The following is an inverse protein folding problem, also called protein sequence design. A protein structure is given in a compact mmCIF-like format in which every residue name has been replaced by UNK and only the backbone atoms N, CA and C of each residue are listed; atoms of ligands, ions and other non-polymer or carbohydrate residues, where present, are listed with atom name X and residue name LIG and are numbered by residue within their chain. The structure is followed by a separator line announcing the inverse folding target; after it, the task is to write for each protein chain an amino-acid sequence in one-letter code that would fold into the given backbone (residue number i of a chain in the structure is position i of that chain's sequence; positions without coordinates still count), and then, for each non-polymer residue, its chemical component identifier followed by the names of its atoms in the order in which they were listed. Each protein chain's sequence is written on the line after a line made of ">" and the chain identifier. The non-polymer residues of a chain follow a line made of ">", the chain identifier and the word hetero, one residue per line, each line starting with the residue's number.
data_IF_927869005963
#
_entry.id   IF_927869005963
#
_cell.length_a   1.000
_cell.length_b   1.000
_cell.length_c   1.000
_cell.angle_alpha   90.00
_cell.angle_beta   90.00
_cell.angle_gamma   90.00
#
_symmetry.space_group_name_H-M   'P 1'
#
loop_
_entity.id
_entity.type
_entity.pdbx_description
1 polymer ?
#
# COMPACT_ATOMS: atom_id res chain seq x y z
N UNK A 1 2.03 29.87 -7.82
CA UNK A 1 0.96 28.87 -7.31
C UNK A 1 0.56 28.26 -6.08
N UNK A 2 1.31 27.77 -5.53
CA UNK A 2 1.05 27.33 -4.33
C UNK A 2 0.75 28.44 -3.42
N UNK A 3 1.17 29.41 -3.13
CA UNK A 3 0.23 30.73 -1.89
C UNK A 3 -0.78 30.52 -2.47
N UNK A 4 -1.42 30.45 -2.96
CA UNK A 4 -3.28 31.20 -3.88
C UNK A 4 -3.79 29.68 -4.03
N UNK A 5 -3.45 28.87 -3.77
CA UNK A 5 -4.14 27.05 -4.04
C UNK A 5 -4.86 27.01 -2.66
N UNK A 6 -6.09 26.67 -3.03
CA UNK A 6 -7.48 26.29 -2.04
C UNK A 6 -6.95 24.99 -0.84
N UNK A 7 -6.41 23.88 -2.24
CA UNK A 7 -5.83 22.82 -1.84
C UNK A 7 -4.97 22.46 -3.00
N UNK A 8 -3.72 21.99 -2.70
CA UNK A 8 -2.45 21.26 -2.86
C UNK A 8 -2.18 19.60 -2.31
N UNK A 9 -1.85 18.70 -3.97
CA UNK A 9 -1.91 17.35 -3.70
C UNK A 9 -0.78 17.16 -4.03
N UNK A 10 0.04 16.60 -3.24
CA UNK A 10 1.67 15.72 -3.46
C UNK A 10 1.48 14.23 -3.80
N UNK A 11 2.20 13.97 -5.40
CA UNK A 11 1.96 12.93 -5.65
C UNK A 11 3.34 12.57 -6.04
N UNK A 12 3.87 12.90 -5.78
CA UNK A 12 5.58 12.36 -5.88
C UNK A 12 5.89 11.21 -5.32
N UNK A 13 7.15 10.87 -5.49
CA UNK A 13 7.82 9.68 -4.42
C UNK A 13 7.87 9.77 -3.40
N UNK A 14 7.94 8.92 -2.54
CA UNK A 14 8.20 9.33 -0.84
C UNK A 14 8.74 10.35 -0.07
N UNK A 15 9.88 9.80 -0.41
CA UNK A 15 11.55 11.21 -0.30
C UNK A 15 11.46 12.52 -0.78
N UNK A 16 10.33 12.33 -1.85
CA UNK A 16 10.30 13.63 -2.31
C UNK A 16 9.61 14.42 -1.67
N UNK A 17 8.04 13.47 -1.38
CA UNK A 17 7.33 14.60 -0.62
C UNK A 17 7.50 15.04 0.34
N UNK A 18 8.31 14.17 1.52
CA UNK A 18 8.56 14.87 2.40
C UNK A 18 9.41 15.84 2.29
N UNK A 19 10.44 15.94 1.36
CA UNK A 19 11.51 17.69 1.46
C UNK A 19 9.98 18.41 0.55
N UNK A 20 9.40 18.46 -0.17
CA UNK A 20 8.23 18.85 -0.12
C UNK A 20 7.17 19.43 0.65
N UNK A 21 7.12 18.78 1.38
CA UNK A 21 6.28 19.29 3.00
C UNK A 21 6.99 20.49 3.28
N UNK A 22 8.02 20.09 3.49
CA UNK A 22 9.15 21.23 4.47
C UNK A 22 8.92 22.26 3.74
N UNK A 23 9.20 21.91 2.53
CA UNK A 23 9.36 23.65 2.02
C UNK A 23 8.38 24.37 1.04
N UNK A 24 7.30 23.21 0.37
CA UNK A 24 6.17 24.21 0.19
C UNK A 24 5.03 24.41 1.14
N UNK A 25 4.55 23.89 2.39
CA UNK A 25 4.11 23.49 3.77
C UNK A 25 4.08 25.02 3.85
N UNK A 26 5.12 25.96 4.28
CA UNK A 26 5.25 26.87 4.96
C UNK A 26 4.46 27.76 4.00
N UNK A 27 4.64 27.76 2.61
CA UNK A 27 4.14 28.70 1.51
C UNK A 27 2.74 28.46 1.56
N UNK A 28 1.63 27.86 2.06
CA UNK A 28 0.46 27.66 1.54
C UNK A 28 -0.30 28.73 2.31
N UNK A 29 -1.44 29.22 1.65
CA UNK A 29 -2.24 30.47 2.13
C UNK A 29 -2.75 29.58 3.16
N UNK A 30 -3.45 30.78 4.61
CA UNK A 30 -4.46 30.39 5.72
C UNK A 30 -5.47 29.70 5.55
N UNK A 31 -4.96 27.90 6.37
CA UNK A 31 -6.67 27.65 5.95
C UNK A 31 -6.56 26.88 4.37
N UNK A 32 -5.41 26.91 3.91
CA UNK A 32 -5.01 26.23 2.79
C UNK A 32 -4.63 24.90 2.65
N UNK A 33 -5.72 23.54 2.64
CA UNK A 33 -5.12 22.59 2.53
C UNK A 33 -4.43 21.57 2.14
N UNK A 34 -3.29 20.56 2.20
CA UNK A 34 -2.52 19.88 1.83
C UNK A 34 -3.02 18.62 2.18
N UNK A 35 -2.82 17.86 0.46
CA UNK A 35 -3.30 16.26 1.00
C UNK A 35 -2.42 15.82 0.45
N UNK A 36 -1.36 14.23 0.94
CA UNK A 36 -0.50 13.50 -0.04
C UNK A 36 -1.14 12.33 -0.84
N UNK A 37 -0.60 11.52 -2.16
CA UNK A 37 -0.70 10.33 -2.20
C UNK A 37 0.07 9.31 -1.69
N UNK A 38 1.29 9.66 -1.03
CA UNK A 38 2.10 8.76 -0.31
C UNK A 38 1.84 7.51 -0.33
N UNK A 39 2.76 5.99 -0.44
CA UNK A 39 1.66 5.05 -0.06
C UNK A 39 2.09 4.40 1.34
N UNK A 40 3.03 5.10 2.17
CA UNK A 40 3.00 5.06 3.30
C UNK A 40 3.09 6.50 4.49
N UNK A 41 2.48 6.09 5.74
CA UNK A 41 1.73 7.17 6.43
C UNK A 41 2.48 7.72 7.28
N UNK A 42 3.11 7.11 8.36
CA UNK A 42 3.70 7.62 9.59
C UNK A 42 4.67 8.68 9.49
N UNK A 43 5.61 8.38 8.58
CA UNK A 43 6.55 9.50 8.42
C UNK A 43 6.21 10.71 7.59
N UNK A 44 5.30 10.87 7.17
CA UNK A 44 4.56 11.70 6.02
C UNK A 44 4.05 12.28 7.10
N UNK A 45 2.74 12.31 7.67
CA UNK A 45 1.99 12.25 8.88
C UNK A 45 2.83 13.28 9.97
N UNK A 46 3.81 12.96 9.99
CA UNK A 46 5.16 13.19 11.20
C UNK A 46 5.47 14.81 10.57
N UNK A 47 6.03 14.48 9.26
CA UNK A 47 6.75 15.37 8.90
C UNK A 47 5.35 17.09 8.44
N UNK A 48 3.58 16.19 8.27
CA UNK A 48 2.66 16.95 7.86
C UNK A 48 2.44 18.01 9.01
N UNK A 49 2.76 17.27 10.09
CA UNK A 49 2.37 18.06 11.77
C UNK A 49 3.25 18.87 12.19
N UNK A 50 4.44 18.95 11.56
CA UNK A 50 5.97 20.17 11.76
C UNK A 50 5.38 21.31 10.90
N UNK A 51 4.20 21.31 10.09
CA UNK A 51 3.57 22.30 9.33
C UNK A 51 3.61 23.81 10.15
N UNK A 52 3.46 24.66 10.18
CA UNK A 52 2.66 25.95 10.78
C UNK A 52 1.29 25.53 10.70
N UNK A 53 0.87 26.38 11.84
CA UNK A 53 -0.42 25.74 12.16
C UNK A 53 -1.58 26.52 11.46
N UNK A 54 -1.33 27.04 10.35
CA UNK A 54 -2.20 27.89 9.46
C UNK A 54 -2.40 26.93 8.58
N UNK A 55 -1.49 25.89 7.99
CA UNK A 55 -2.11 24.73 7.04
C UNK A 55 -2.72 23.90 7.52
N UNK A 56 -3.96 23.38 6.71
CA UNK A 56 -4.37 22.28 7.30
C UNK A 56 -4.08 20.60 6.69
N UNK A 57 -3.18 19.90 6.87
CA UNK A 57 -2.19 18.84 6.29
C UNK A 57 -3.67 17.41 6.87
N UNK A 58 -3.73 16.80 5.66
CA UNK A 58 -3.97 15.18 5.72
C UNK A 58 -3.00 14.40 4.71
N UNK A 59 -2.90 12.98 5.70
CA UNK A 59 -2.38 12.03 5.15
C UNK A 59 -3.30 11.22 4.11
N UNK A 60 -2.73 10.76 2.65
CA UNK A 60 -3.78 10.31 1.92
C UNK A 60 -2.85 9.58 1.46
N UNK A 61 -3.35 7.86 0.99
CA UNK A 61 -3.06 7.17 0.21
C UNK A 61 -4.35 6.18 -0.71
N UNK A 62 -4.26 6.43 -1.84
CA UNK A 62 -5.27 5.81 -2.56
C UNK A 62 -4.10 4.20 -2.79
N UNK A 63 -5.42 2.90 -2.62
CA UNK A 63 -4.69 1.57 -2.57
C UNK A 63 -5.53 1.45 -4.00
N UNK A 64 -4.91 2.23 -4.99
CA UNK A 64 -4.59 1.28 -6.62
C UNK A 64 -3.28 1.61 -6.76
N UNK A 65 -2.90 1.52 -7.56
CA UNK A 65 -1.66 1.54 -8.99
C UNK A 65 -1.88 1.27 -9.98
N UNK A 66 -1.20 1.46 -11.28
CA UNK A 66 -0.73 0.95 -12.53
C UNK A 66 0.49 0.21 -12.49
N UNK A 67 1.38 -0.62 -13.31
CA UNK A 67 2.37 -1.00 -13.19
C UNK A 67 3.38 0.45 -14.31
N UNK A 68 2.56 0.84 -15.07
CA UNK A 68 3.39 2.12 -15.96
C UNK A 68 2.88 3.39 -15.10
N UNK A 69 4.56 3.86 -15.16
CA UNK A 69 4.47 5.20 -14.13
C UNK A 69 4.19 6.14 -15.42
N UNK A 70 4.35 7.53 -15.25
CA UNK A 70 4.10 8.60 -16.15
C UNK A 70 2.87 9.35 -16.67
N UNK A 71 2.57 10.22 -17.32
CA UNK A 71 1.59 11.24 -17.10
C UNK A 71 0.84 10.52 -18.77
N UNK A 72 1.72 9.84 -19.33
CA UNK A 72 0.49 9.08 -20.44
C UNK A 72 0.13 7.87 -19.93
N UNK A 73 0.03 7.11 -18.84
CA UNK A 73 -0.70 6.13 -17.82
C UNK A 73 -1.77 6.91 -17.33
N UNK A 74 -2.04 7.89 -17.13
CA UNK A 74 -2.73 8.45 -16.48
C UNK A 74 -4.37 8.29 -17.07
N UNK A 75 -5.11 8.23 -16.10
CA UNK A 75 -6.47 7.56 -16.61
C UNK A 75 -7.88 8.23 -15.41
N UNK A 76 -8.76 8.95 -15.93
CA UNK A 76 -9.38 9.42 -15.32
C UNK A 76 -10.21 8.30 -14.28
N UNK A 77 -10.52 7.27 -14.48
CA UNK A 77 -11.18 6.15 -13.83
C UNK A 77 -10.34 5.29 -12.86
N UNK A 78 -8.69 5.86 -12.70
CA UNK A 78 -7.67 5.02 -12.04
C UNK A 78 -8.50 4.83 -10.20
N UNK A 79 -8.97 5.54 -9.44
CA UNK A 79 -9.53 5.74 -8.79
C UNK A 79 -11.05 5.08 -8.14
N UNK A 80 -11.48 4.78 -9.21
CA UNK A 80 -13.37 3.96 -9.31
C UNK A 80 -13.14 2.96 -8.32
N UNK A 81 -14.08 3.05 -7.35
CA UNK A 81 -14.15 1.82 -6.74
C UNK A 81 -13.09 1.54 -5.65
N UNK A 82 -11.74 2.20 -5.79
CA UNK A 82 -10.58 1.48 -4.99
C UNK A 82 -10.55 2.54 -3.40
N UNK A 83 -10.08 1.48 -2.63
CA UNK A 83 -9.88 2.09 -1.17
C UNK A 83 -8.86 3.18 -1.12
N UNK A 84 -9.41 4.21 -0.66
CA UNK A 84 -8.96 5.85 -0.53
C UNK A 84 -8.26 5.62 1.07
N UNK A 85 -7.45 5.26 1.57
CA UNK A 85 -7.17 6.07 3.13
C UNK A 85 -6.99 7.26 3.33
N UNK A 86 -7.50 7.71 4.21
CA UNK A 86 -6.91 9.32 5.23
C UNK A 86 -6.36 9.07 6.23
N UNK A 87 -5.84 9.56 6.56
CA UNK A 87 -5.45 9.79 8.20
C UNK A 87 -5.11 11.18 8.31
N UNK A 88 -6.66 11.47 8.85
CA UNK A 88 -6.97 12.79 9.82
C UNK A 88 -5.75 13.01 11.15
N UNK A 89 -5.40 14.61 11.06
CA UNK A 89 -4.59 14.61 11.85
C UNK A 89 -5.13 15.99 12.94
N UNK A 90 -4.53 16.43 14.21
CA UNK A 90 -4.80 17.63 14.52
C UNK A 90 -4.72 18.75 13.95
N UNK A 91 -3.89 19.04 13.32
CA UNK A 91 -3.89 19.99 12.66
C UNK A 91 -4.51 20.24 11.34
N UNK A 92 -5.30 19.36 10.61
CA UNK A 92 -6.59 19.46 9.86
C UNK A 92 -8.17 19.60 10.73
N UNK A 93 -8.47 20.66 10.46
CA UNK A 93 -9.99 20.92 11.35
C UNK A 93 -10.90 20.19 10.05
N UNK A 94 -12.08 20.37 10.58
CA UNK A 94 -13.15 19.38 10.19
C UNK A 94 -13.47 19.92 8.75
N UNK A 95 -13.72 21.34 8.25
CA UNK A 95 -13.82 21.40 7.04
C UNK A 95 -13.11 20.94 5.75
N UNK A 96 -11.35 20.80 6.07
CA UNK A 96 -10.35 20.23 5.44
C UNK A 96 -10.71 18.86 5.45
N UNK A 97 -11.17 18.24 6.28
CA UNK A 97 -11.31 16.35 6.44
C UNK A 97 -12.68 16.37 5.61
N UNK A 98 -13.49 16.84 5.57
CA UNK A 98 -14.58 17.05 4.80
C UNK A 98 -14.51 17.21 3.03
N UNK A 99 -13.78 18.49 2.92
CA UNK A 99 -13.23 18.61 1.97
C UNK A 99 -12.70 17.48 0.83
N UNK A 100 -11.69 16.26 1.45
CA UNK A 100 -10.98 15.71 1.54
C UNK A 100 -11.89 14.30 1.07
N UNK A 101 -12.78 14.16 2.08
CA UNK A 101 -13.75 13.04 1.61
C UNK A 101 -14.55 13.28 0.65
N UNK A 102 -15.21 14.33 0.11
CA UNK A 102 -16.05 15.07 -0.65
C UNK A 102 -15.24 14.85 -2.06
N UNK A 103 -13.82 15.13 -2.24
CA UNK A 103 -13.10 15.20 -3.09
C UNK A 103 -12.71 13.59 -3.14
N UNK A 104 -12.81 12.48 -2.49
CA UNK A 104 -12.33 10.83 -2.41
C UNK A 104 -13.85 10.68 -3.26
N UNK A 105 -15.11 10.80 -2.50
CA UNK A 105 -16.41 10.51 -3.33
C UNK A 105 -16.81 10.89 -4.91
N UNK A 106 -16.45 12.01 -4.65
CA UNK A 106 -16.09 12.55 -6.09
C UNK A 106 -15.57 11.93 -7.25
N UNK A 107 -14.31 11.30 -7.30
CA UNK A 107 -13.49 10.53 -7.65
C UNK A 107 -13.86 8.88 -7.64
N UNK A 108 -15.36 8.62 -7.19
CA UNK A 108 -15.52 7.37 -6.56
C UNK A 108 -14.88 6.43 -6.26
N UNK A 109 -13.92 6.70 -5.47
CA UNK A 109 -13.25 6.21 -4.49
C UNK A 109 -14.40 5.96 -3.18
N UNK A 110 -13.70 4.43 -1.93
CA UNK A 110 -14.13 4.88 -1.06
C UNK A 110 -13.41 5.02 0.11
N UNK A 111 -13.38 6.25 0.90
CA UNK A 111 -12.44 6.70 2.08
C UNK A 111 -12.61 5.66 2.86
N UNK A 112 -11.68 5.60 3.70
CA UNK A 112 -11.17 4.85 4.79
C UNK A 112 -10.28 5.77 5.82
N UNK A 113 -10.79 5.83 7.08
CA UNK A 113 -10.17 6.55 7.98
C UNK A 113 -9.35 5.47 8.84
N UNK A 114 -7.62 5.95 8.72
CA UNK A 114 -7.42 5.38 9.67
C UNK A 114 -6.19 6.00 10.14
N UNK A 115 -5.39 5.66 11.72
CA UNK A 115 -4.38 5.94 12.48
C UNK A 115 -2.81 6.09 11.37
N UNK A 116 -2.07 6.78 11.23
CA UNK A 116 -1.14 6.80 10.13
C UNK A 116 -0.05 5.27 10.47
N UNK A 117 0.09 4.34 11.92
CA UNK A 117 1.07 4.05 12.18
C UNK A 117 0.10 2.08 11.97
N UNK A 118 -1.54 2.35 12.36
CA UNK A 118 -2.13 1.52 11.83
C UNK A 118 -2.53 1.28 10.31
N UNK A 119 -2.33 2.23 9.74
CA UNK A 119 -2.20 2.20 7.92
C UNK A 119 -0.97 1.29 7.97
N UNK A 120 0.34 2.10 8.07
CA UNK A 120 1.62 1.17 8.05
C UNK A 120 1.74 0.20 8.10
N UNK A 121 1.08 -0.37 9.33
CA UNK A 121 0.93 -1.93 9.92
C UNK A 121 0.86 -2.47 8.80
N UNK A 122 -0.86 -2.43 8.36
CA UNK A 122 -1.30 -3.22 6.98
C UNK A 122 -1.04 -3.11 5.85
N UNK A 123 -0.39 -1.87 5.68
CA UNK A 123 -0.22 -2.22 4.75
C UNK A 123 1.69 -2.95 4.47
N UNK A 124 2.55 -2.88 5.13
CA UNK A 124 3.48 -3.32 5.54
C UNK A 124 2.77 -5.14 5.49
N UNK A 125 1.96 -5.72 5.88
CA UNK A 125 1.39 -7.02 5.75
C UNK A 125 0.91 -7.53 4.53
N UNK A 126 -0.08 -6.78 3.70
CA UNK A 126 -0.64 -6.85 2.36
C UNK A 126 0.16 -5.97 1.25
N UNK A 127 1.24 -5.75 1.40
CA UNK A 127 1.93 -5.43 0.24
C UNK A 127 3.64 -4.84 0.44
N UNK A 128 3.88 -4.41 1.38
CA UNK A 128 5.38 -4.26 0.96
C UNK A 128 5.86 -6.19 1.52
N UNK A 129 5.35 -6.77 2.32
CA UNK A 129 5.96 -7.74 2.85
C UNK A 129 5.82 -8.85 1.45
N UNK A 130 4.72 -8.95 0.55
CA UNK A 130 4.39 -9.27 -0.81
C UNK A 130 5.42 -9.24 -1.44
N UNK A 131 6.31 -7.87 -1.67
CA UNK A 131 7.05 -7.82 -2.18
C UNK A 131 8.61 -8.53 -2.26
N UNK A 132 8.78 -8.31 -1.00
CA UNK A 132 10.18 -9.07 -0.79
C UNK A 132 9.92 -10.66 -0.11
N UNK A 133 8.82 -11.00 0.10
CA UNK A 133 8.87 -12.84 -0.04
C UNK A 133 8.59 -13.29 -1.63
N UNK A 134 8.44 -12.50 -2.81
CA UNK A 134 8.18 -12.43 -4.20
C UNK A 134 10.05 -12.61 -4.47
N UNK A 135 10.45 -10.93 -3.91
CA UNK A 135 12.37 -11.22 -4.23
C UNK A 135 12.69 -12.28 -3.85
N UNK A 136 12.63 -12.80 -2.29
CA UNK A 136 13.20 -13.81 -1.81
C UNK A 136 13.13 -15.54 -2.73
N UNK A 137 11.54 -15.97 -3.68
CA UNK A 137 11.38 -16.56 -4.20
C UNK A 137 12.41 -16.54 -5.78
N UNK A 138 12.16 -15.06 -5.92
CA UNK A 138 13.28 -15.21 -7.43
C UNK A 138 14.60 -15.51 -6.96
N UNK A 139 15.22 -15.08 -5.74
CA UNK A 139 16.56 -14.92 -5.55
C UNK A 139 17.02 -16.54 -4.48
N UNK A 140 15.61 -17.02 -4.61
CA UNK A 140 15.62 -18.83 -4.23
C UNK A 140 15.86 -19.48 -5.73
N UNK A 141 15.32 -19.15 -6.49
CA UNK A 141 14.92 -19.78 -7.84
C UNK A 141 16.43 -19.40 -8.79
N UNK A 142 17.16 -18.09 -8.81
CA UNK A 142 18.57 -17.83 -9.30
C UNK A 142 19.74 -18.07 -8.33
N UNK A 143 19.74 -18.67 -6.98
CA UNK A 143 20.54 -19.86 -6.32
C UNK A 143 21.04 -20.95 -6.88
N UNK A 144 19.30 -21.65 -7.17
CA UNK A 144 19.53 -22.84 -8.15
C UNK A 144 19.28 -23.08 -9.50
N UNK A 145 19.41 -21.59 -10.35
CA UNK A 145 19.69 -21.56 -11.76
C UNK A 145 21.31 -21.45 -11.89
N UNK A 146 22.37 -21.28 -10.86
CA UNK A 146 23.70 -21.24 -10.92
C UNK A 146 24.18 -22.72 -11.80
N UNK A 147 23.27 -23.81 -11.08
CA UNK A 147 23.99 -25.53 -11.33
C UNK A 147 22.96 -25.73 -12.62
N UNK A 148 21.60 -25.02 -12.43
CA UNK A 148 20.62 -25.72 -13.10
C UNK A 148 19.67 -24.71 -13.75
N UNK A 149 19.98 -24.31 -14.52
CA UNK A 149 19.32 -23.04 -15.80
C UNK A 149 17.86 -23.95 -16.10
N UNK A 150 17.57 -24.78 -16.40
CA UNK A 150 16.16 -25.51 -16.36
C UNK A 150 14.81 -25.13 -15.38
N UNK A 151 15.70 -24.63 -14.06
CA UNK A 151 14.89 -24.05 -13.19
C UNK A 151 13.46 -22.85 -13.85
N UNK A 152 13.81 -22.15 -14.86
CA UNK A 152 13.34 -21.02 -15.83
C UNK A 152 12.57 -21.94 -16.89
N UNK A 153 12.90 -22.70 -17.28
CA UNK A 153 12.21 -23.57 -18.54
C UNK A 153 10.70 -24.31 -17.83
N UNK A 154 10.87 -24.44 -16.09
CA UNK A 154 9.93 -25.29 -15.25
C UNK A 154 9.05 -23.95 -14.74
N UNK A 155 9.40 -22.68 -14.51
CA UNK A 155 8.45 -21.58 -14.05
C UNK A 155 7.58 -21.13 -14.78
N UNK A 156 6.53 -21.87 -14.02
CA UNK A 156 5.27 -21.67 -14.40
C UNK A 156 4.11 -21.19 -13.65
N UNK A 157 2.47 -21.23 -13.69
CA UNK A 157 1.93 -20.53 -13.15
C UNK A 157 1.94 -19.40 -11.72
N UNK A 158 2.30 -20.48 -10.61
CA UNK A 158 2.66 -20.20 -9.19
C UNK A 158 3.60 -19.56 -9.54
N UNK A 159 4.41 -19.70 -9.68
CA UNK A 159 5.90 -19.09 -9.66
C UNK A 159 5.56 -17.84 -10.28
N UNK A 160 5.00 -17.20 -11.59
CA UNK A 160 4.28 -16.43 -12.06
C UNK A 160 4.11 -15.15 -11.43
N UNK A 161 2.61 -15.84 -11.10
CA UNK A 161 1.50 -15.20 -10.07
C UNK A 161 2.45 -14.82 -8.83
N UNK A 162 3.19 -15.27 -8.38
CA UNK A 162 3.75 -15.34 -7.02
C UNK A 162 4.92 -14.41 -7.09
N UNK A 163 5.71 -14.13 -8.02
CA UNK A 163 6.74 -13.13 -8.47
C UNK A 163 6.52 -12.11 -9.02
N UNK A 164 5.66 -11.70 -9.21
CA UNK A 164 5.38 -11.08 -10.62
C UNK A 164 5.19 -9.05 -10.26
N UNK A 165 5.49 -9.44 -8.61
CA UNK A 165 5.47 -7.76 -8.42
C UNK A 165 7.07 -7.72 -8.16
N UNK A 166 7.79 -8.70 -7.97
CA UNK A 166 9.43 -8.42 -8.23
C UNK A 166 9.80 -8.02 -9.39
N UNK A 167 8.91 -7.54 -10.20
CA UNK A 167 9.14 -6.72 -11.46
C UNK A 167 8.99 -5.41 -11.52
N UNK A 168 8.33 -4.90 -10.09
CA UNK A 168 7.87 -3.50 -9.99
C UNK A 168 9.47 -2.30 -9.99
N UNK A 169 9.05 -1.45 -10.34
CA UNK A 169 10.15 -0.37 -10.30
C UNK A 169 10.85 -0.28 -8.87
N UNK A 170 12.25 -0.90 -8.52
CA UNK A 170 13.38 -0.65 -7.28
C UNK A 170 13.29 0.84 -6.75
N UNK A 171 13.06 1.93 -7.42
CA UNK A 171 13.73 3.04 -7.03
C UNK A 171 11.75 3.44 -6.07
N UNK A 172 10.71 3.32 -6.36
CA UNK A 172 9.53 3.57 -5.81
C UNK A 172 9.44 2.79 -4.62
N UNK A 173 9.73 1.28 -4.52
CA UNK A 173 9.74 0.26 -3.93
C UNK A 173 10.94 0.81 -2.45
N UNK A 174 12.19 0.83 -2.91
CA UNK A 174 13.01 1.30 -1.64
C UNK A 174 12.67 2.51 -0.88
N UNK A 175 11.65 3.43 -1.52
CA UNK A 175 11.12 4.35 -1.05
C UNK A 175 10.44 3.99 -0.10
N UNK A 176 9.21 3.20 -0.76
CA UNK A 176 8.45 2.60 0.68
C UNK A 176 8.91 1.64 1.58
N UNK A 177 9.86 1.07 1.24
CA UNK A 177 10.21 -0.06 2.01
C UNK A 177 11.26 0.96 3.31
N UNK A 178 12.06 1.93 2.99
CA UNK A 178 13.27 2.78 3.95
C UNK A 178 11.88 3.43 4.39
N UNK A 179 10.81 4.24 4.26
CA UNK A 179 9.42 5.18 4.84
C UNK A 179 9.13 4.19 6.00
N UNK A 180 8.65 2.92 5.26
CA UNK A 180 8.14 1.92 6.45
C UNK A 180 8.92 0.78 7.01
N UNK A 181 10.02 1.09 7.20
CA UNK A 181 10.95 0.51 7.85
C UNK A 181 10.30 -0.37 9.24
N UNK A 182 9.88 0.10 10.11
CA UNK A 182 9.70 -0.46 11.18
C UNK A 182 8.76 -1.24 10.84
N UNK A 183 7.61 -1.01 10.47
CA UNK A 183 6.46 -2.23 10.35
C UNK A 183 6.63 -3.21 9.37
N UNK A 184 7.35 -2.88 7.88
CA UNK A 184 8.12 -4.13 7.53
C UNK A 184 8.74 -5.28 7.99
N UNK A 185 9.82 -4.69 8.88
CA UNK A 185 10.66 -5.58 9.83
C UNK A 185 9.91 -6.80 10.31
N UNK A 186 8.72 -5.73 11.45
CA UNK A 186 7.97 -6.80 12.08
C UNK A 186 6.94 -7.53 11.42
N UNK A 187 6.54 -6.97 9.90
CA UNK A 187 5.78 -8.43 8.84
C UNK A 187 6.57 -9.59 8.82
N UNK A 188 7.72 -9.08 8.35
CA UNK A 188 8.79 -10.11 8.00
C UNK A 188 9.15 -10.72 9.33
N UNK A 189 9.60 -10.74 10.47
CA UNK A 189 9.68 -11.33 11.52
C UNK A 189 8.52 -12.77 11.45
N UNK A 190 7.25 -12.14 11.74
CA UNK A 190 5.93 -12.79 11.57
C UNK A 190 5.78 -13.82 9.99
N UNK A 191 6.59 -13.21 9.52
CA UNK A 191 6.23 -14.20 8.38
C UNK A 191 7.74 -15.51 8.01
N UNK A 192 8.42 -15.10 9.02
CA UNK A 192 9.23 -16.32 9.11
C UNK A 192 8.91 -17.14 10.04
N UNK A 193 8.32 -16.46 11.10
CA UNK A 193 7.62 -17.81 11.91
C UNK A 193 6.62 -18.63 11.58
N UNK A 194 6.16 -17.94 10.53
CA UNK A 194 4.80 -18.99 9.85
C UNK A 194 5.80 -19.73 8.93
N UNK A 195 6.98 -19.29 8.36
CA UNK A 195 7.76 -20.06 7.27
C UNK A 195 8.55 -21.23 8.11
N UNK A 196 8.77 -21.16 9.07
CA UNK A 196 9.33 -21.70 10.57
C UNK A 196 8.76 -22.67 10.77
N UNK A 197 7.38 -22.48 10.98
CA UNK A 197 6.06 -23.46 11.45
C UNK A 197 5.84 -24.48 10.66
N UNK A 198 6.03 -23.94 9.19
CA UNK A 198 5.42 -24.89 8.21
C UNK A 198 6.69 -25.80 7.92
N UNK A 199 8.14 -24.86 7.82
CA UNK A 199 9.20 -25.96 7.63
C UNK A 199 9.11 -27.53 9.01
N UNK A 200 8.71 -26.90 10.01
CA UNK A 200 8.97 -27.89 11.09
C UNK A 200 8.16 -28.97 10.59
N UNK A 201 6.67 -28.75 10.77
CA UNK A 201 5.70 -29.71 10.13
C UNK A 201 6.52 -30.48 9.30
N UNK A 202 6.36 -29.88 8.15
CA UNK A 202 7.34 -30.95 6.89
C UNK A 202 8.91 -31.71 7.28
N UNK A 203 9.28 -30.96 8.33
CA UNK A 203 10.68 -31.64 8.51
C UNK A 203 10.16 -33.26 9.10
N UNK A 204 8.81 -32.96 9.98
CA UNK A 204 8.83 -34.10 11.20
C UNK A 204 7.64 -34.79 10.61
N UNK A 205 6.94 -34.45 9.47
CA UNK A 205 6.36 -35.45 8.39
C UNK A 205 4.68 -35.27 9.43
N UNK A 206 4.29 -34.80 9.82
CA UNK A 206 3.35 -34.17 11.19
C UNK A 206 1.73 -33.87 9.84
N UNK A 207 1.70 -34.65 9.03
CA UNK A 207 0.60 -34.80 8.05
C UNK A 207 -0.72 -34.39 8.65
N UNK A 208 -1.18 -34.96 9.68
CA UNK A 208 -2.52 -33.99 10.63
C UNK A 208 -1.96 -32.95 10.39
N UNK A 209 -1.47 -32.35 10.90
CA UNK A 209 -0.55 -30.82 11.45
C UNK A 209 -0.82 -29.95 10.61
N UNK A 210 0.14 -30.84 9.25
CA UNK A 210 0.46 -29.52 8.05
C UNK A 210 -0.79 -29.29 7.64
N UNK A 211 -1.74 -30.35 7.10
CA UNK A 211 -3.13 -30.51 6.67
C UNK A 211 -4.04 -29.25 7.36
N UNK A 212 -4.05 -29.34 8.66
CA UNK A 212 -4.86 -28.62 9.42
C UNK A 212 -3.99 -26.77 8.90
N UNK A 213 -2.99 -26.70 9.20
CA UNK A 213 -2.79 -25.30 9.26
C UNK A 213 -2.59 -24.80 7.47
N UNK A 214 -2.29 -25.60 7.02
CA UNK A 214 -2.59 -25.22 5.03
C UNK A 214 -4.16 -24.86 5.29
N UNK A 215 -4.94 -25.86 5.70
CA UNK A 215 -6.41 -25.72 5.36
C UNK A 215 -7.37 -24.21 5.87
N UNK A 216 -6.50 -23.89 7.10
CA UNK A 216 -7.22 -22.56 8.02
C UNK A 216 -6.59 -21.52 6.63
N UNK A 217 -5.45 -21.58 6.52
CA UNK A 217 -4.97 -20.81 5.61
C UNK A 217 -5.60 -20.14 4.09
N UNK A 218 -5.57 -21.70 3.68
CA UNK A 218 -6.78 -21.80 2.23
C UNK A 218 -8.07 -21.16 2.63
N UNK A 219 -9.00 -20.98 3.85
CA UNK A 219 -10.13 -20.84 4.24
C UNK A 219 -10.23 -19.52 4.58
N UNK A 220 -9.03 -18.89 4.91
CA UNK A 220 -8.88 -17.23 5.27
C UNK A 220 -8.75 -16.61 3.98
N UNK A 221 -7.96 -17.10 2.97
CA UNK A 221 -7.72 -16.59 1.45
C UNK A 221 -9.04 -16.52 0.92
N UNK A 222 -9.94 -17.96 0.64
CA UNK A 222 -10.88 -18.27 0.13
C UNK A 222 -12.19 -16.77 0.61
N UNK A 223 -12.01 -16.79 1.95
CA UNK A 223 -13.09 -15.80 2.19
C UNK A 223 -12.46 -14.24 1.84
N UNK A 224 -11.46 -13.53 2.11
CA UNK A 224 -11.20 -12.54 1.27
C UNK A 224 -11.51 -12.39 0.26
N UNK A 225 -11.45 -13.68 -0.86
CA UNK A 225 -11.67 -13.44 -2.18
C UNK A 225 -13.03 -13.15 -2.56
N UNK A 226 -13.96 -14.10 -1.72
CA UNK A 226 -15.52 -13.72 -1.91
C UNK A 226 -16.12 -11.93 -0.68
N UNK A 227 -14.99 -11.59 -0.19
CA UNK A 227 -15.49 -10.94 0.68
C UNK A 227 -14.67 -9.64 -0.73
N UNK A 228 -13.98 -10.12 -1.37
CA UNK A 228 -14.03 -8.64 -2.29
C UNK A 228 -14.84 -8.77 -3.93
N UNK A 229 -15.15 -9.75 -3.66
CA UNK A 229 -16.22 -10.28 -4.81
C UNK A 229 -17.41 -9.52 -4.96
N UNK A 230 -17.83 -9.78 -3.63
CA UNK A 230 -19.16 -9.16 -3.48
C UNK A 230 -19.43 -7.48 -3.10
N UNK A 231 -18.33 -7.03 -2.67
CA UNK A 231 -17.96 -5.75 -2.57
C UNK A 231 -17.92 -4.92 -4.20
N UNK A 232 -17.10 -5.85 -4.91
CA UNK A 232 -17.47 -5.34 -6.52
C UNK A 232 -18.78 -5.52 -7.27
N UNK A 233 -19.91 -6.09 -6.48
CA UNK A 233 -20.88 -6.22 -7.28
C UNK A 233 -21.97 -5.32 -6.24
N UNK A 234 -21.88 -4.94 -5.23
CA UNK A 234 -22.90 -3.90 -4.27
C UNK A 234 -22.33 -2.54 -5.02
N UNK A 235 -21.11 -2.17 -5.17
CA UNK A 235 -21.02 -0.91 -5.89
C UNK A 235 -21.31 -0.60 -7.66
N UNK A 236 -21.43 -2.14 -7.87
CA UNK A 236 -22.08 -2.10 -9.79
C UNK A 236 -23.91 -1.72 -9.32
N UNK A 237 -24.57 -2.00 -8.28
CA UNK A 237 -25.81 -2.05 -8.09
C UNK A 237 -26.62 -0.78 -8.02
N UNK A 238 -25.77 0.37 -7.06
CA UNK A 238 -26.17 1.61 -6.59
C UNK A 238 -25.66 2.12 -8.22
N UNK A 239 -25.38 2.14 -9.25
CA UNK A 239 -24.87 2.51 -11.06
C UNK A 239 -25.95 2.36 -11.68
N UNK A 240 -27.88 1.53 -10.88
CA UNK A 240 -28.79 1.28 -11.76
C UNK A 240 -30.22 2.53 -11.74
N UNK A 241 -29.73 2.89 -10.35
CA UNK A 241 -30.84 4.12 -10.07
C UNK A 241 -30.42 5.45 -10.23
#
# INVERSE_FOLDING_TARGET
>A
AVAAADLVILATPARVLLRQIETLGPRLRRGGVLLDLGSTKAAICQALDALPPHVQAIGGHPMCGKEQAGLDAAEAGLYRGCTFVLCPRPSAGPEALALALALIRRIEARPLLLDPDQHDRLVASISHLPYLAACALVGQALTVATEAPAVWELAAGSFRDGTRVAASDVTMLLDILLTNQRAVLAALDGYEMHLRRLRQLLAQGDEPALRQLLTEMAQARHAWARARAAHATAGSSDRAG
#
